data_IF_505919740270
#
_entry.id   IF_505919740270
#
_cell.length_a   1.000
_cell.length_b   1.000
_cell.length_c   1.000
_cell.angle_alpha   90.00
_cell.angle_beta   90.00
_cell.angle_gamma   90.00
#
_symmetry.space_group_name_H-M   'P 1'
#
loop_
_entity.id
_entity.type
_entity.pdbx_description
1 polymer ?
#
# COMPACT_ATOMS: atom_id res chain seq x y z
N UNK A 1 11.06 -19.00 13.55
CA UNK A 1 11.30 -19.27 14.94
C UNK A 1 12.18 -17.95 15.42
N UNK A 2 12.53 -17.23 14.84
CA UNK A 2 12.89 -15.64 15.42
C UNK A 2 11.60 -15.10 16.02
N UNK A 3 10.88 -15.23 15.94
CA UNK A 3 9.25 -14.46 15.85
C UNK A 3 8.91 -15.18 17.15
N UNK A 4 9.34 -16.95 17.55
CA UNK A 4 8.93 -17.37 18.53
C UNK A 4 9.47 -16.85 19.74
N UNK A 5 11.31 -17.24 19.13
CA UNK A 5 11.71 -16.99 20.70
C UNK A 5 12.00 -16.12 21.20
N UNK A 6 12.00 -14.72 20.80
CA UNK A 6 11.69 -12.86 20.88
C UNK A 6 10.34 -12.69 21.60
N UNK A 7 9.40 -13.57 21.48
CA UNK A 7 8.38 -13.07 21.92
C UNK A 7 7.63 -11.75 20.92
N UNK A 8 8.05 -11.84 19.69
CA UNK A 8 7.35 -10.24 18.75
C UNK A 8 6.27 -9.84 18.78
N UNK A 9 6.04 -8.63 18.73
CA UNK A 9 4.82 -8.01 18.76
C UNK A 9 3.79 -8.65 17.22
N UNK A 10 2.54 -8.48 16.94
CA UNK A 10 1.74 -9.18 15.74
C UNK A 10 2.07 -7.68 14.73
N UNK A 11 2.37 -6.39 15.35
CA UNK A 11 2.25 -5.40 14.19
C UNK A 11 4.66 -5.77 14.02
N UNK A 12 5.23 -5.67 14.93
CA UNK A 12 6.43 -6.37 14.47
C UNK A 12 6.74 -7.53 13.62
N UNK A 13 5.68 -8.60 13.47
CA UNK A 13 5.78 -9.08 13.01
C UNK A 13 5.18 -8.92 11.54
N UNK A 14 4.49 -8.30 11.34
CA UNK A 14 3.67 -7.80 9.78
C UNK A 14 5.30 -6.86 9.05
N UNK A 15 5.77 -5.74 10.08
CA UNK A 15 6.63 -5.23 9.83
C UNK A 15 7.90 -5.99 8.99
N UNK A 16 8.65 -7.00 9.93
CA UNK A 16 9.25 -8.16 9.52
C UNK A 16 9.35 -8.95 8.11
N UNK A 17 7.87 -9.63 8.32
CA UNK A 17 7.41 -9.93 6.87
C UNK A 17 7.68 -9.34 5.40
N UNK A 18 6.92 -7.33 5.64
CA UNK A 18 6.83 -7.19 4.86
C UNK A 18 8.31 -6.56 4.10
N UNK A 19 9.29 -6.53 5.11
CA UNK A 19 10.73 -6.62 4.72
C UNK A 19 11.52 -7.43 4.17
N UNK A 20 11.30 -9.02 4.66
CA UNK A 20 11.73 -10.37 3.94
C UNK A 20 10.84 -10.47 2.78
N UNK A 21 9.86 -9.93 2.29
CA UNK A 21 9.05 -10.11 0.80
C UNK A 21 9.32 -8.92 -0.07
N UNK A 22 10.01 -7.84 0.21
CA UNK A 22 10.39 -6.87 -0.66
C UNK A 22 11.55 -6.74 -0.74
N UNK A 23 12.38 -7.76 0.04
CA UNK A 23 14.06 -7.58 0.02
C UNK A 23 14.55 -7.70 -1.51
N UNK A 24 14.03 -8.96 -2.23
CA UNK A 24 14.70 -8.64 -3.58
C UNK A 24 14.37 -7.86 -4.62
N UNK A 25 13.23 -7.29 -4.10
CA UNK A 25 12.90 -6.11 -5.05
C UNK A 25 13.68 -4.48 -5.18
N UNK A 26 14.04 -4.47 -4.07
CA UNK A 26 14.33 -3.15 -4.00
C UNK A 26 15.98 -2.38 -4.66
N UNK A 27 15.84 -3.28 -5.56
CA UNK A 27 17.32 -2.73 -6.20
C UNK A 27 16.06 -2.90 -8.10
N UNK A 28 14.88 -3.22 -7.78
CA UNK A 28 13.99 -2.77 -9.13
C UNK A 28 14.04 -1.37 -9.77
N UNK A 29 14.35 -1.25 -11.49
CA UNK A 29 14.09 0.11 -11.76
C UNK A 29 12.53 0.90 -11.06
N UNK A 30 12.48 1.63 -10.58
CA UNK A 30 11.65 2.41 -9.87
C UNK A 30 10.60 1.93 -8.77
N UNK A 31 11.48 1.12 -7.71
CA UNK A 31 10.91 0.76 -6.91
C UNK A 31 11.17 1.72 -5.88
N UNK A 32 11.48 2.75 -5.82
CA UNK A 32 11.59 3.53 -5.49
C UNK A 32 10.68 5.56 -5.68
N UNK A 33 10.43 5.22 -7.10
CA UNK A 33 9.21 6.09 -7.87
C UNK A 33 7.94 6.54 -7.25
N UNK A 34 7.88 7.49 -6.48
CA UNK A 34 6.58 8.42 -6.19
C UNK A 34 5.50 7.46 -5.98
N UNK A 35 5.18 7.27 -7.24
CA UNK A 35 3.97 6.44 -7.38
C UNK A 35 4.22 5.47 -6.28
N UNK A 36 5.27 4.33 -6.90
CA UNK A 36 4.75 2.98 -5.96
C UNK A 36 5.53 3.71 -4.21
N UNK A 37 6.04 3.99 -3.90
CA UNK A 37 5.90 4.45 -2.57
C UNK A 37 4.66 5.02 -2.04
N UNK A 38 3.61 5.40 -2.51
CA UNK A 38 2.40 5.73 -2.46
C UNK A 38 1.24 4.72 -2.64
N UNK A 39 2.03 3.66 -3.12
CA UNK A 39 1.01 2.36 -3.05
C UNK A 39 1.30 1.94 -2.29
N UNK A 40 2.82 1.53 -1.71
CA UNK A 40 2.73 0.76 -0.65
C UNK A 40 2.67 1.30 0.56
N UNK A 41 2.74 2.17 0.80
CA UNK A 41 2.15 3.39 1.85
C UNK A 41 0.71 2.76 1.93
N UNK A 42 0.01 2.69 0.95
CA UNK A 42 -1.19 2.29 1.05
C UNK A 42 -1.60 1.01 1.56
N UNK A 43 -0.68 0.27 1.09
CA UNK A 43 -0.94 -1.48 1.43
C UNK A 43 -0.44 -1.53 2.49
N UNK A 44 0.81 -1.71 3.24
CA UNK A 44 1.37 -1.77 4.04
C UNK A 44 1.61 -0.66 5.13
N UNK A 45 1.09 0.37 5.26
CA UNK A 45 0.99 1.02 6.16
C UNK A 45 2.65 2.00 6.62
N UNK A 46 2.17 3.37 7.56
CA UNK A 46 3.49 4.07 7.78
C UNK A 46 4.92 3.33 8.35
N UNK A 47 4.56 2.31 8.97
CA UNK A 47 5.58 2.15 9.96
C UNK A 47 6.26 0.60 8.81
N UNK A 48 5.87 0.16 8.03
CA UNK A 48 6.25 -0.72 7.26
C UNK A 48 7.54 -0.21 5.91
N UNK A 49 6.64 1.15 5.62
CA UNK A 49 7.29 1.93 4.71
C UNK A 49 8.47 2.45 4.93
N UNK A 50 8.35 3.18 6.08
CA UNK A 50 9.50 3.59 6.86
C UNK A 50 10.52 2.71 6.77
N UNK A 51 10.55 1.30 7.66
CA UNK A 51 11.26 0.39 7.47
C UNK A 51 11.96 -0.15 5.86
N UNK A 52 11.17 0.41 4.91
CA UNK A 52 11.33 0.10 3.50
C UNK A 52 12.40 1.13 3.63
N UNK A 53 11.88 2.33 3.57
CA UNK A 53 13.32 3.23 2.96
C UNK A 53 14.34 3.23 3.87
N UNK A 54 14.32 2.85 5.45
CA UNK A 54 15.47 2.66 6.45
C UNK A 54 16.52 1.34 5.74
N UNK A 55 15.90 0.41 5.51
CA UNK A 55 16.35 -0.46 4.69
C UNK A 55 17.33 -0.44 3.87
N UNK A 56 16.78 0.67 2.69
CA UNK A 56 17.89 0.69 1.78
C UNK A 56 18.80 1.97 2.09
N UNK A 57 18.42 2.88 3.03
CA UNK A 57 19.08 3.48 3.00
C UNK A 57 20.62 2.74 3.77
N UNK A 58 19.75 1.82 4.83
CA UNK A 58 21.44 1.41 5.24
C UNK A 58 22.00 0.25 4.11
N UNK A 59 21.88 0.03 3.41
CA UNK A 59 22.53 -0.93 1.92
C UNK A 59 22.52 0.07 0.61
N UNK A 60 22.30 1.06 0.93
CA UNK A 60 22.62 2.53 -0.01
C UNK A 60 24.26 2.35 0.23
N UNK A 61 24.96 2.61 -1.31
CA UNK A 61 25.69 3.87 -1.50
C UNK A 61 25.64 5.22 -1.13
N UNK A 62 27.20 5.82 -0.65
CA UNK A 62 26.62 7.22 -0.28
C UNK A 62 25.94 8.39 -1.15
N UNK A 63 25.89 8.22 -1.99
CA UNK A 63 25.47 8.91 -3.42
C UNK A 63 23.90 9.47 -3.04
N UNK A 64 23.26 8.35 -2.90
CA UNK A 64 21.73 8.33 -2.60
C UNK A 64 21.06 8.56 -1.03
N UNK A 65 21.50 8.68 -0.51
CA UNK A 65 21.18 8.98 0.95
C UNK A 65 20.48 10.25 1.09
N UNK A 66 21.16 11.25 0.89
CA UNK A 66 19.94 12.60 0.93
C UNK A 66 19.23 12.44 0.51
N UNK A 67 18.64 11.62 -0.59
CA UNK A 67 17.25 11.54 -1.68
C UNK A 67 16.21 10.68 -0.45
N UNK A 68 16.92 9.63 -0.04
CA UNK A 68 16.01 8.44 0.53
C UNK A 68 16.04 9.31 2.13
N UNK A 69 16.68 10.09 2.58
CA UNK A 69 16.46 10.64 4.13
C UNK A 69 15.29 11.29 3.69
N UNK A 70 15.15 12.52 2.48
CA UNK A 70 14.00 13.03 2.19
C UNK A 70 12.90 12.91 2.08
N UNK A 71 12.66 11.54 1.64
CA UNK A 71 12.14 10.67 1.19
C UNK A 71 11.28 10.37 2.87
N UNK A 72 11.84 10.04 3.48
CA UNK A 72 11.75 9.14 4.76
C UNK A 72 10.94 10.28 5.31
N UNK A 73 11.45 11.64 5.52
CA UNK A 73 11.22 13.01 5.92
C UNK A 73 9.85 13.22 5.75
N UNK A 74 9.36 13.30 4.37
CA UNK A 74 7.97 13.25 3.72
C UNK A 74 7.10 12.53 4.13
N UNK A 75 7.48 10.57 4.12
CA UNK A 75 6.15 10.36 4.25
C UNK A 75 5.82 9.89 5.97
N UNK A 76 6.90 10.67 6.81
CA UNK A 76 6.53 10.42 8.16
C UNK A 76 5.56 11.19 8.66
N UNK A 77 5.66 12.34 7.72
CA UNK A 77 4.73 13.71 7.77
C UNK A 77 3.45 13.98 7.09
N UNK A 78 3.31 12.03 6.64
CA UNK A 78 1.76 11.75 5.48
C UNK A 78 1.48 10.92 6.31
N UNK A 79 -0.16 10.66 5.93
CA UNK A 79 -1.04 10.01 6.69
C UNK A 79 -1.23 9.16 4.88
N UNK A 80 -1.47 7.76 5.52
CA UNK A 80 -1.69 7.10 4.58
C UNK A 80 -3.55 7.08 3.83
N UNK A 81 -3.60 6.83 2.08
CA UNK A 81 -4.72 7.27 1.46
C UNK A 81 -5.88 6.76 2.14
N UNK A 82 -7.14 7.22 1.93
CA UNK A 82 -8.12 5.81 3.02
C UNK A 82 -8.93 5.49 1.49
N UNK A 83 -9.03 4.50 1.05
CA UNK A 83 -10.45 3.69 0.05
C UNK A 83 -11.59 4.58 0.64
N UNK A 84 -12.18 5.30 0.05
CA UNK A 84 -13.41 6.21 0.16
C UNK A 84 -14.30 5.13 0.31
N UNK A 85 -14.74 4.21 -1.06
CA UNK A 85 -15.75 2.99 -1.62
C UNK A 85 -15.83 2.07 -0.18
N UNK A 86 -17.08 1.92 0.56
CA UNK A 86 -17.78 0.74 1.40
C UNK A 86 -18.52 0.47 0.58
N UNK A 87 -18.42 -1.29 0.95
CA UNK A 87 -19.36 -2.44 0.45
C UNK A 87 -20.91 -1.86 0.83
N UNK A 88 -21.25 -1.26 1.88
CA UNK A 88 -22.45 -1.13 2.13
C UNK A 88 -23.04 0.16 1.19
N UNK A 89 -22.00 0.78 0.66
CA UNK A 89 -22.64 2.01 -0.25
C UNK A 89 -22.86 1.44 -1.39
N UNK A 90 -22.29 0.13 -2.14
CA UNK A 90 -22.33 -0.35 -3.36
C UNK A 90 -24.10 -0.93 -3.08
N UNK A 91 -24.24 -1.40 -2.16
CA UNK A 91 -25.22 -2.42 -1.75
C UNK A 91 -26.36 -1.63 -2.26
N UNK A 92 -26.05 -0.12 -1.38
CA UNK A 92 -27.26 1.07 -1.19
C UNK A 92 -27.68 1.48 -2.80
N UNK A 93 -26.54 1.48 -3.24
CA UNK A 93 -26.21 2.82 -4.53
C UNK A 93 -27.10 1.19 -5.84
N UNK A 94 -26.30 0.34 -5.96
CA UNK A 94 -26.52 -0.19 -7.23
C UNK A 94 -27.71 -1.63 -6.81
N UNK A 95 -27.96 -1.82 -5.45
CA UNK A 95 -29.10 -2.89 -5.09
C UNK A 95 -27.98 -4.35 -5.40
N UNK A 96 -26.98 -4.16 -4.66
CA UNK A 96 -26.53 -5.45 -4.76
C UNK A 96 -26.77 -6.20 -4.25
N UNK A 97 -26.49 -7.56 -4.25
CA UNK A 97 -26.05 -8.91 -2.74
C UNK A 97 -24.78 -8.77 -2.26
N UNK A 98 -25.09 -9.00 -0.72
CA UNK A 98 -24.06 -9.23 -0.22
C UNK A 98 -23.35 -10.51 -0.79
N UNK A 99 -21.36 -10.60 -0.84
CA UNK A 99 -21.03 -12.02 -1.56
C UNK A 99 -19.91 -11.78 -1.94
N UNK A 100 -19.42 -12.80 -2.43
CA UNK A 100 -18.07 -13.25 -3.38
C UNK A 100 -18.36 -12.20 -4.43
N UNK A 101 -19.58 -12.03 -4.98
CA UNK A 101 -19.25 -11.12 -6.31
C UNK A 101 -18.59 -10.05 -5.73
N UNK A 102 -19.97 -9.41 -4.63
CA UNK A 102 -19.48 -7.91 -4.58
C UNK A 102 -18.32 -7.43 -4.05
N UNK A 103 -17.19 -8.53 -3.56
CA UNK A 103 -15.92 -8.11 -2.90
C UNK A 103 -15.07 -8.31 -4.06
N UNK A 104 -15.41 -9.03 -5.20
CA UNK A 104 -14.64 -8.78 -6.29
C UNK A 104 -14.52 -8.05 -7.09
N UNK A 105 -16.33 -6.94 -7.23
CA UNK A 105 -16.48 -5.83 -7.65
C UNK A 105 -15.42 -4.83 -6.58
N UNK A 106 -15.44 -4.95 -5.71
CA UNK A 106 -15.06 -4.02 -5.23
C UNK A 106 -13.54 -3.92 -5.05
N UNK A 107 -12.82 -4.85 -4.90
CA UNK A 107 -11.69 -4.61 -5.60
C UNK A 107 -10.95 -4.23 -7.02
N UNK A 108 -11.78 -4.84 -7.52
CA UNK A 108 -11.39 -4.08 -8.59
C UNK A 108 -11.24 -2.38 -9.00
N UNK A 109 -12.43 -1.98 -8.50
CA UNK A 109 -12.91 -0.32 -7.89
C UNK A 109 -11.48 0.24 -7.22
N UNK A 110 -11.22 -0.61 -5.85
CA UNK A 110 -9.62 -0.39 -5.49
C UNK A 110 -8.50 -0.29 -5.99
N UNK A 111 -8.20 -1.54 -6.93
CA UNK A 111 -7.17 -1.68 -7.81
C UNK A 111 -7.06 -0.31 -8.74
N UNK A 112 -8.14 0.12 -9.18
CA UNK A 112 -8.92 1.51 -10.31
C UNK A 112 -8.06 2.98 -9.41
N UNK A 113 -8.86 2.61 -8.29
CA UNK A 113 -8.48 4.03 -7.82
C UNK A 113 -6.81 4.26 -7.08
N UNK A 114 -6.28 2.65 -7.00
CA UNK A 114 -4.84 2.80 -6.66
C UNK A 114 -3.80 3.17 -7.76
N UNK A 115 -4.18 2.72 -8.68
CA UNK A 115 -3.66 3.46 -10.37
C UNK A 115 -3.53 4.53 -10.49
N UNK A 116 -4.72 4.82 -10.59
CA UNK A 116 -5.45 6.39 -10.57
C UNK A 116 -4.67 7.04 -9.77
N UNK A 117 -4.12 6.90 -8.83
CA UNK A 117 -3.41 8.24 -7.86
C UNK A 117 -4.20 8.27 -6.86
N UNK A 118 -5.19 7.04 -6.44
CA UNK A 118 -5.95 7.18 -5.19
C UNK A 118 -7.45 8.30 -5.38
N UNK A 119 -7.77 8.03 -6.75
CA UNK A 119 -8.89 8.79 -7.35
C UNK A 119 -9.59 8.07 -8.31
N UNK A 120 -10.84 8.38 -8.26
CA UNK A 120 -12.03 7.05 -9.02
C UNK A 120 -12.96 7.96 -9.51
N UNK A 121 -13.26 8.18 -10.82
CA UNK A 121 -14.86 9.00 -10.99
C UNK A 121 -16.16 7.79 -11.46
N UNK A 122 -16.96 8.41 -10.93
CA UNK A 122 -18.18 7.96 -10.54
C UNK A 122 -18.48 6.98 -11.79
N UNK A 123 -17.99 7.51 -13.14
CA UNK A 123 -18.58 6.35 -14.45
C UNK A 123 -17.54 5.04 -14.20
N UNK A 124 -16.79 5.23 -13.74
CA UNK A 124 -15.88 4.07 -13.48
C UNK A 124 -16.23 2.94 -12.86
N UNK A 125 -16.39 3.92 -11.63
CA UNK A 125 -17.61 2.30 -10.58
C UNK A 125 -18.51 2.10 -11.56
N UNK A 126 -19.62 3.04 -11.88
CA UNK A 126 -20.84 2.48 -12.71
C UNK A 126 -20.32 1.18 -13.69
N UNK A 127 -19.13 1.40 -14.54
CA UNK A 127 -18.70 0.81 -15.88
C UNK A 127 -18.30 -0.41 -15.24
N UNK A 128 -17.43 -0.71 -13.84
CA UNK A 128 -17.07 -2.29 -13.18
C UNK A 128 -18.60 -2.50 -12.58
N UNK A 129 -19.00 -2.21 -11.98
CA UNK A 129 -20.07 -2.71 -11.42
C UNK A 129 -21.09 -3.54 -12.23
N UNK A 130 -21.53 -2.43 -13.92
CA UNK A 130 -22.82 -3.31 -15.00
C UNK A 130 -22.28 -4.23 -15.57
N UNK A 131 -20.57 -4.31 -15.44
CA UNK A 131 -19.95 -5.72 -15.61
C UNK A 131 -20.34 -6.68 -15.06
#
# INVERSE_FOLDING_TARGET
YFLYKYNVSNDDKKRIMVIKNISSKLNEKNFFAEKNLWKMFYIYGKNSLIDIINFKIFNSKKNDDKKLFKLREFFINQSPPVFPIKARDLIHKYNLKEGRELGQKLKKIENIWIENNFKIKQFEIDKIIEV
#
